data_IF_306479680391
#
_entry.id   IF_306479680391
#
_cell.length_a   1.000
_cell.length_b   1.000
_cell.length_c   1.000
_cell.angle_alpha   90.00
_cell.angle_beta   90.00
_cell.angle_gamma   90.00
#
_symmetry.space_group_name_H-M   'P 1'
#
loop_
_entity.id
_entity.type
_entity.pdbx_description
1 polymer ?
2 non-polymer ?
3 water ?
#
# COMPACT_ATOMS: atom_id res chain seq x y z
N UNK A 1 7.57 7.73 15.57
CA UNK A 1 6.53 7.65 16.62
C UNK A 1 5.90 6.26 16.63
N UNK A 2 5.39 5.89 17.80
CA UNK A 2 4.65 4.68 17.95
C UNK A 2 3.66 4.79 19.10
N UNK A 3 2.55 4.09 18.98
CA UNK A 3 1.49 4.13 20.00
C UNK A 3 0.59 2.94 19.82
N UNK A 4 0.08 2.38 20.93
CA UNK A 4 -0.89 1.32 20.91
C UNK A 4 -1.99 1.66 21.88
N UNK A 5 -3.22 1.63 21.40
CA UNK A 5 -4.35 1.93 22.25
C UNK A 5 -4.62 0.75 23.21
N UNK A 6 -5.22 1.02 24.38
CA UNK A 6 -5.78 -0.09 25.18
C UNK A 6 -6.80 -0.89 24.40
N UNK A 7 -6.88 -2.22 24.64
CA UNK A 7 -7.94 -3.04 24.04
C UNK A 7 -9.32 -2.57 24.47
N UNK A 8 -10.24 -2.46 23.52
CA UNK A 8 -11.61 -2.27 23.90
C UNK A 8 -12.37 -3.52 23.50
N UNK A 9 -13.39 -3.84 24.28
CA UNK A 9 -14.19 -5.03 24.10
C UNK A 9 -15.65 -4.67 23.73
N UNK A 10 -16.23 -5.37 22.77
CA UNK A 10 -17.63 -5.13 22.34
C UNK A 10 -18.33 -6.47 22.13
N UNK A 11 -19.52 -6.62 22.69
CA UNK A 11 -20.35 -7.76 22.37
C UNK A 11 -21.08 -7.51 21.08
N UNK A 12 -20.70 -8.22 20.02
CA UNK A 12 -21.43 -8.08 18.73
C UNK A 12 -22.80 -8.73 18.94
N UNK A 13 -22.84 -9.87 19.62
CA UNK A 13 -24.09 -10.48 20.07
C UNK A 13 -23.74 -11.55 21.13
N UNK A 14 -24.66 -12.44 21.41
CA UNK A 14 -24.41 -13.54 22.38
C UNK A 14 -23.29 -14.50 22.09
N UNK A 15 -22.90 -14.58 20.84
CA UNK A 15 -21.89 -15.47 20.39
C UNK A 15 -20.60 -14.81 20.07
N UNK A 16 -20.61 -13.56 19.66
CA UNK A 16 -19.41 -12.97 19.03
C UNK A 16 -19.01 -11.84 19.90
N UNK A 17 -17.74 -11.83 20.27
CA UNK A 17 -17.13 -10.72 20.99
C UNK A 17 -15.95 -10.17 20.18
N UNK A 18 -15.87 -8.84 20.15
CA UNK A 18 -14.82 -8.11 19.41
C UNK A 18 -13.88 -7.46 20.42
N UNK A 19 -12.58 -7.60 20.18
CA UNK A 19 -11.54 -6.94 20.97
C UNK A 19 -10.63 -6.16 20.04
N UNK A 20 -10.61 -4.85 20.24
CA UNK A 20 -9.98 -3.92 19.24
C UNK A 20 -8.89 -3.11 19.84
N UNK A 21 -7.77 -3.06 19.12
CA UNK A 21 -6.62 -2.28 19.47
C UNK A 21 -6.06 -1.69 18.20
N UNK A 22 -5.66 -0.43 18.29
CA UNK A 22 -5.06 0.25 17.15
C UNK A 22 -3.60 0.57 17.43
N UNK A 23 -2.73 0.11 16.54
CA UNK A 23 -1.30 0.33 16.67
C UNK A 23 -0.77 1.22 15.58
N UNK A 24 0.02 2.19 15.97
CA UNK A 24 0.61 3.15 15.02
C UNK A 24 2.13 3.04 15.11
N UNK A 25 2.77 3.04 13.95
CA UNK A 25 4.24 2.95 13.89
C UNK A 25 4.64 3.74 12.63
N UNK A 26 5.61 4.64 12.76
CA UNK A 26 5.99 5.47 11.62
C UNK A 26 7.47 5.65 11.55
N UNK A 27 7.91 6.09 10.35
CA UNK A 27 9.24 6.54 10.12
C UNK A 27 9.13 7.94 9.54
N UNK A 28 9.62 8.90 10.28
CA UNK A 28 9.49 10.32 9.91
C UNK A 28 10.36 10.71 8.73
N UNK A 29 11.56 10.15 8.69
CA UNK A 29 12.47 10.40 7.56
C UNK A 29 11.96 9.87 6.26
N UNK A 30 11.52 8.62 6.30
CA UNK A 30 11.01 7.95 5.12
C UNK A 30 9.60 8.38 4.71
N UNK A 31 8.85 9.05 5.61
CA UNK A 31 7.48 9.47 5.38
C UNK A 31 6.61 8.27 5.04
N UNK A 32 6.72 7.24 5.89
CA UNK A 32 5.86 6.09 5.85
C UNK A 32 5.27 5.86 7.23
N UNK A 33 3.96 5.75 7.29
CA UNK A 33 3.21 5.67 8.56
C UNK A 33 2.24 4.50 8.43
N UNK A 34 2.25 3.61 9.43
CA UNK A 34 1.31 2.52 9.51
C UNK A 34 0.31 2.72 10.61
N UNK A 35 -0.97 2.63 10.28
CA UNK A 35 -2.08 2.70 11.26
C UNK A 35 -2.76 1.36 11.14
N UNK A 36 -2.61 0.50 12.14
CA UNK A 36 -3.04 -0.87 12.12
C UNK A 36 -4.16 -1.11 13.08
N UNK A 37 -5.32 -1.53 12.58
CA UNK A 37 -6.47 -1.82 13.43
C UNK A 37 -6.53 -3.35 13.56
N UNK A 38 -6.28 -3.84 14.78
CA UNK A 38 -6.38 -5.27 15.08
C UNK A 38 -7.76 -5.54 15.68
N UNK A 39 -8.62 -6.15 14.89
CA UNK A 39 -9.98 -6.51 15.30
C UNK A 39 -9.91 -7.99 15.61
N UNK A 40 -9.84 -8.37 16.89
CA UNK A 40 -9.89 -9.81 17.22
C UNK A 40 -11.33 -10.20 17.54
N UNK A 41 -11.76 -11.31 16.98
CA UNK A 41 -13.11 -11.78 17.12
C UNK A 41 -13.06 -13.14 17.78
N UNK A 42 -13.86 -13.31 18.83
CA UNK A 42 -14.06 -14.61 19.47
C UNK A 42 -15.52 -14.93 19.26
N UNK A 43 -15.76 -16.17 18.83
CA UNK A 43 -17.06 -16.63 18.37
C UNK A 43 -17.32 -17.95 19.07
N UNK A 44 -18.36 -17.99 19.86
CA UNK A 44 -18.64 -19.22 20.64
C UNK A 44 -18.94 -20.46 19.82
N UNK A 45 -19.31 -20.26 18.54
CA UNK A 45 -19.59 -21.37 17.67
C UNK A 45 -18.47 -21.93 16.88
N UNK A 46 -17.30 -21.31 16.98
CA UNK A 46 -16.22 -21.56 16.05
C UNK A 46 -14.95 -21.72 16.84
N UNK A 47 -14.16 -22.75 16.51
CA UNK A 47 -13.01 -23.08 17.37
C UNK A 47 -11.74 -22.30 17.01
N UNK A 48 -11.87 -21.26 16.18
CA UNK A 48 -10.74 -20.41 15.87
C UNK A 48 -11.10 -18.99 16.23
N UNK A 49 -10.07 -18.29 16.68
CA UNK A 49 -10.04 -16.87 16.84
C UNK A 49 -9.87 -16.25 15.43
N UNK A 50 -10.51 -15.12 15.13
CA UNK A 50 -10.24 -14.44 13.83
C UNK A 50 -9.72 -13.05 14.11
N UNK A 51 -8.66 -12.70 13.39
CA UNK A 51 -8.09 -11.37 13.39
C UNK A 51 -8.40 -10.73 12.03
N UNK A 52 -9.22 -9.70 12.07
CA UNK A 52 -9.40 -8.84 10.90
C UNK A 52 -8.50 -7.62 11.09
N UNK A 53 -7.36 -7.65 10.40
CA UNK A 53 -6.32 -6.60 10.53
C UNK A 53 -6.47 -5.60 9.39
N UNK A 54 -6.78 -4.35 9.73
CA UNK A 54 -6.85 -3.30 8.74
C UNK A 54 -5.51 -2.56 8.73
N UNK A 55 -4.89 -2.43 7.55
CA UNK A 55 -3.62 -1.72 7.38
C UNK A 55 -3.86 -0.41 6.64
N UNK A 56 -3.69 0.72 7.31
CA UNK A 56 -3.91 2.04 6.75
C UNK A 56 -2.68 2.91 7.03
N UNK A 57 -2.77 4.18 6.82
CA UNK A 57 -1.66 5.10 7.02
C UNK A 57 -1.25 5.78 5.72
N UNK A 58 0.06 5.90 5.52
CA UNK A 58 0.60 6.79 4.48
C UNK A 58 1.89 6.24 3.97
N UNK A 59 2.05 6.30 2.63
CA UNK A 59 3.34 6.08 2.02
C UNK A 59 3.59 7.25 1.06
N UNK A 60 4.53 8.11 1.43
CA UNK A 60 4.84 9.22 0.52
C UNK A 60 5.45 8.62 -0.79
N UNK A 61 5.30 9.37 -1.88
CA UNK A 61 5.86 8.95 -3.19
C UNK A 61 7.37 9.08 -3.27
N UNK A 62 7.90 9.98 -2.46
CA UNK A 62 9.28 10.41 -2.60
C UNK A 62 9.60 11.41 -3.69
N UNK A 63 8.58 11.84 -4.42
CA UNK A 63 8.80 12.82 -5.50
C UNK A 63 9.37 14.10 -4.97
N UNK A 64 10.26 14.66 -5.77
CA UNK A 64 10.73 16.03 -5.63
C UNK A 64 10.78 16.63 -7.03
N UNK A 65 10.41 17.89 -7.15
CA UNK A 65 10.50 18.54 -8.42
C UNK A 65 11.89 18.56 -8.96
N UNK A 66 12.02 18.41 -10.29
CA UNK A 66 13.31 18.60 -10.91
C UNK A 66 13.79 20.02 -10.83
N UNK A 67 15.11 20.20 -10.91
CA UNK A 67 15.72 21.50 -10.89
C UNK A 67 15.45 22.19 -12.25
N UNK A 68 14.79 23.34 -12.24
CA UNK A 68 14.41 24.01 -13.50
C UNK A 68 15.60 24.53 -14.27
N UNK A 69 16.78 24.63 -13.65
CA UNK A 69 17.99 24.99 -14.36
C UNK A 69 18.62 23.89 -15.20
N UNK A 70 18.25 22.63 -14.96
CA UNK A 70 18.81 21.56 -15.76
C UNK A 70 18.52 21.88 -17.25
N UNK A 71 19.56 21.84 -18.08
CA UNK A 71 19.48 22.46 -19.40
C UNK A 71 19.13 21.50 -20.54
N UNK A 72 20.07 20.63 -20.90
CA UNK A 72 19.87 19.66 -21.99
C UNK A 72 19.35 18.29 -21.52
N UNK A 73 19.49 18.01 -20.21
CA UNK A 73 19.09 16.72 -19.60
C UNK A 73 18.52 17.04 -18.24
N UNK A 74 17.46 16.32 -17.86
CA UNK A 74 16.93 16.45 -16.51
C UNK A 74 16.28 15.13 -16.08
N UNK A 75 15.92 15.05 -14.80
CA UNK A 75 15.34 13.85 -14.24
C UNK A 75 14.62 14.21 -12.92
N UNK A 76 13.78 13.27 -12.52
CA UNK A 76 13.19 13.29 -11.21
C UNK A 76 12.81 11.89 -10.83
N UNK A 77 12.52 11.70 -9.53
CA UNK A 77 12.05 10.40 -9.06
C UNK A 77 10.58 10.56 -8.71
N UNK A 78 9.83 9.47 -8.85
CA UNK A 78 8.38 9.49 -8.67
C UNK A 78 7.90 8.16 -8.17
N UNK A 79 6.64 8.11 -7.68
CA UNK A 79 6.12 6.85 -7.07
C UNK A 79 5.60 5.88 -8.09
N UNK A 80 6.44 5.00 -8.60
CA UNK A 80 6.04 4.09 -9.64
C UNK A 80 5.09 2.99 -9.14
N UNK A 81 5.34 2.52 -7.91
CA UNK A 81 4.56 1.42 -7.35
C UNK A 81 4.64 1.46 -5.83
N UNK A 82 3.54 1.07 -5.18
CA UNK A 82 3.48 0.92 -3.74
C UNK A 82 3.18 -0.56 -3.47
N UNK A 83 3.85 -1.12 -2.47
CA UNK A 83 3.64 -2.53 -2.10
C UNK A 83 3.30 -2.55 -0.60
N UNK A 84 2.31 -3.36 -0.27
CA UNK A 84 1.91 -3.59 1.14
C UNK A 84 1.81 -5.07 1.32
N UNK A 85 2.38 -5.61 2.39
CA UNK A 85 2.24 -7.01 2.68
C UNK A 85 2.05 -7.24 4.19
N UNK A 86 1.33 -8.33 4.49
CA UNK A 86 1.10 -8.80 5.89
C UNK A 86 1.48 -10.26 5.92
N UNK A 87 2.35 -10.62 6.84
CA UNK A 87 2.69 -12.01 6.96
C UNK A 87 2.71 -12.49 8.41
N UNK A 88 2.39 -13.74 8.56
CA UNK A 88 2.37 -14.40 9.84
C UNK A 88 3.64 -15.16 9.98
N UNK A 89 4.22 -15.09 11.17
CA UNK A 89 5.39 -15.90 11.52
C UNK A 89 5.19 -16.50 12.89
N UNK A 90 5.93 -17.58 13.12
CA UNK A 90 6.25 -18.09 14.44
C UNK A 90 5.15 -18.93 15.04
N UNK A 91 4.15 -19.33 14.26
CA UNK A 91 3.03 -20.08 14.85
C UNK A 91 2.24 -20.73 13.75
N UNK A 92 2.42 -22.04 13.59
CA UNK A 92 1.74 -22.79 12.51
C UNK A 92 0.22 -22.89 12.74
N UNK A 93 -0.25 -22.54 13.94
CA UNK A 93 -1.68 -22.39 14.25
C UNK A 93 -2.33 -21.12 13.70
N UNK A 94 -1.55 -20.22 13.13
CA UNK A 94 -2.08 -19.00 12.43
C UNK A 94 -2.01 -19.12 10.93
N UNK A 95 -3.06 -18.67 10.22
CA UNK A 95 -3.11 -18.73 8.74
C UNK A 95 -3.84 -17.52 8.22
N UNK A 96 -3.41 -17.00 7.09
CA UNK A 96 -4.18 -16.01 6.33
C UNK A 96 -5.31 -16.75 5.65
N UNK A 97 -6.54 -16.34 5.91
CA UNK A 97 -7.72 -17.03 5.33
C UNK A 97 -8.53 -16.20 4.35
N UNK A 98 -8.32 -14.89 4.39
CA UNK A 98 -9.02 -14.02 3.50
C UNK A 98 -8.37 -12.64 3.53
N UNK A 99 -8.79 -11.77 2.60
CA UNK A 99 -8.21 -10.47 2.47
C UNK A 99 -9.05 -9.62 1.50
N UNK A 100 -8.85 -8.30 1.57
CA UNK A 100 -9.56 -7.38 0.71
C UNK A 100 -8.66 -6.23 0.38
N UNK A 101 -8.61 -5.77 -0.87
CA UNK A 101 -9.28 -6.40 -2.05
C UNK A 101 -8.77 -7.77 -2.46
N UNK A 102 -9.73 -8.55 -2.95
CA UNK A 102 -9.50 -9.91 -3.36
C UNK A 102 -8.91 -10.00 -4.76
N UNK A 103 -9.38 -9.11 -5.61
CA UNK A 103 -9.04 -9.20 -7.05
C UNK A 103 -8.44 -7.92 -7.56
N UNK A 104 -7.75 -8.06 -8.69
CA UNK A 104 -7.19 -6.88 -9.40
C UNK A 104 -8.24 -5.79 -9.59
N UNK A 105 -7.88 -4.54 -9.41
CA UNK A 105 -8.84 -3.47 -9.41
C UNK A 105 -8.18 -2.23 -9.95
N UNK A 106 -8.75 -1.63 -11.00
CA UNK A 106 -8.20 -0.43 -11.61
C UNK A 106 -9.14 0.75 -11.50
N UNK A 107 -10.08 0.63 -10.58
CA UNK A 107 -11.09 1.71 -10.26
C UNK A 107 -10.32 2.90 -9.72
N UNK A 108 -10.79 4.11 -9.95
CA UNK A 108 -10.14 5.23 -9.32
C UNK A 108 -10.18 5.27 -7.84
N UNK A 109 -11.19 4.67 -7.29
CA UNK A 109 -11.17 4.43 -5.88
C UNK A 109 -11.73 3.08 -5.55
N UNK A 110 -11.18 2.53 -4.52
CA UNK A 110 -11.52 1.17 -4.07
C UNK A 110 -12.26 1.39 -2.78
N UNK A 111 -13.47 0.87 -2.72
CA UNK A 111 -14.32 0.99 -1.53
C UNK A 111 -15.02 -0.35 -1.32
N UNK A 112 -14.77 -1.00 -0.17
CA UNK A 112 -15.39 -2.27 0.15
C UNK A 112 -15.65 -2.37 1.62
N UNK A 113 -16.66 -3.18 1.90
CA UNK A 113 -17.09 -3.57 3.26
C UNK A 113 -16.85 -5.08 3.44
N UNK A 114 -16.14 -5.48 4.50
CA UNK A 114 -15.81 -6.93 4.76
C UNK A 114 -16.47 -7.33 6.09
N UNK A 115 -17.15 -8.50 6.09
CA UNK A 115 -18.00 -8.90 7.17
C UNK A 115 -17.69 -10.26 7.73
N UNK A 116 -17.93 -10.37 9.03
CA UNK A 116 -17.78 -11.63 9.78
C UNK A 116 -19.15 -12.18 10.12
N UNK A 117 -19.34 -13.48 9.89
CA UNK A 117 -20.58 -14.15 10.27
C UNK A 117 -20.23 -15.32 11.12
N UNK A 118 -21.16 -15.70 11.95
CA UNK A 118 -20.92 -16.87 12.86
C UNK A 118 -20.44 -18.08 12.16
N UNK A 119 -19.41 -18.72 12.68
CA UNK A 119 -18.66 -19.77 11.97
C UNK A 119 -17.43 -19.40 11.24
N UNK A 120 -17.10 -18.10 11.19
CA UNK A 120 -15.87 -17.68 10.61
C UNK A 120 -16.03 -17.42 9.12
N UNK A 121 -17.26 -17.42 8.61
CA UNK A 121 -17.51 -17.10 7.22
C UNK A 121 -17.15 -15.62 7.03
N UNK A 122 -16.31 -15.43 6.07
CA UNK A 122 -15.96 -14.09 5.68
C UNK A 122 -16.67 -13.84 4.33
N UNK A 123 -17.23 -12.62 4.20
CA UNK A 123 -17.78 -12.15 2.94
C UNK A 123 -17.45 -10.67 2.71
N UNK A 124 -17.62 -10.22 1.47
CA UNK A 124 -17.15 -8.85 1.00
C UNK A 124 -18.40 -8.11 0.28
N UNK A 125 -18.65 -6.78 0.39
CA UNK A 125 -19.56 -6.00 -0.55
C UNK A 125 -18.98 -4.66 -0.88
N UNK A 126 -19.54 -3.91 -1.83
CA UNK A 126 -18.88 -2.72 -2.43
C UNK A 126 -19.50 -1.45 -1.94
N UNK A 127 -18.65 -0.43 -1.81
CA UNK A 127 -18.97 0.91 -1.27
C UNK A 127 -18.76 0.89 0.26
N UNK A 128 -19.13 1.99 0.91
CA UNK A 128 -18.96 2.16 2.38
C UNK A 128 -20.24 1.92 3.20
N UNK A 134 -25.11 -4.86 8.35
CA UNK A 134 -25.99 -5.16 9.50
C UNK A 134 -25.40 -4.70 10.82
N UNK A 135 -26.17 -3.96 11.59
CA UNK A 135 -25.72 -3.37 12.87
C UNK A 135 -25.42 -4.44 13.93
N UNK A 136 -25.79 -5.68 13.70
CA UNK A 136 -25.50 -6.72 14.65
C UNK A 136 -24.54 -7.74 14.04
N UNK A 137 -23.73 -7.29 13.07
CA UNK A 137 -22.72 -8.15 12.49
C UNK A 137 -21.44 -7.38 12.49
N UNK A 138 -20.32 -8.09 12.58
CA UNK A 138 -19.04 -7.42 12.41
C UNK A 138 -18.73 -7.16 10.99
N UNK A 139 -18.33 -5.92 10.68
CA UNK A 139 -17.73 -5.55 9.41
C UNK A 139 -16.57 -4.52 9.57
N UNK A 140 -15.68 -4.45 8.59
CA UNK A 140 -14.61 -3.40 8.54
C UNK A 140 -14.60 -2.94 7.07
N UNK A 141 -14.11 -1.70 6.84
CA UNK A 141 -14.12 -1.13 5.47
C UNK A 141 -12.73 -0.76 5.01
N UNK A 142 -12.59 -0.79 3.71
CA UNK A 142 -11.44 -0.18 3.04
C UNK A 142 -11.93 0.91 2.07
N UNK A 143 -11.12 1.96 1.98
CA UNK A 143 -11.47 3.11 1.11
C UNK A 143 -10.12 3.73 0.75
N UNK A 144 -9.75 3.68 -0.54
CA UNK A 144 -8.54 4.40 -0.99
C UNK A 144 -8.64 4.84 -2.40
N UNK A 145 -8.09 6.01 -2.67
CA UNK A 145 -7.95 6.48 -4.02
C UNK A 145 -6.65 5.98 -4.62
N UNK A 146 -6.75 5.64 -5.92
CA UNK A 146 -5.61 5.13 -6.67
C UNK A 146 -5.76 5.59 -8.12
N UNK A 147 -6.02 6.89 -8.37
CA UNK A 147 -6.32 7.39 -9.69
C UNK A 147 -5.12 7.16 -10.59
N UNK A 148 -5.37 6.51 -11.74
CA UNK A 148 -4.38 6.16 -12.77
C UNK A 148 -3.48 4.96 -12.43
N UNK A 149 -3.76 4.33 -11.30
CA UNK A 149 -2.98 3.23 -10.80
C UNK A 149 -3.86 1.98 -10.74
N UNK A 150 -3.24 0.82 -10.52
CA UNK A 150 -3.94 -0.45 -10.47
C UNK A 150 -3.43 -1.29 -9.37
N UNK A 151 -4.38 -1.90 -8.65
CA UNK A 151 -4.10 -2.84 -7.55
C UNK A 151 -4.05 -4.27 -8.06
N UNK A 152 -3.00 -5.01 -7.72
CA UNK A 152 -2.90 -6.42 -7.99
C UNK A 152 -2.54 -7.16 -6.70
N UNK A 153 -2.89 -8.42 -6.67
CA UNK A 153 -2.59 -9.27 -5.51
C UNK A 153 -1.34 -10.05 -5.85
N UNK A 154 -0.37 -10.09 -4.95
CA UNK A 154 0.92 -10.72 -5.27
C UNK A 154 0.73 -12.20 -5.49
N UNK A 155 1.35 -12.76 -6.53
CA UNK A 155 0.98 -14.15 -6.89
C UNK A 155 1.59 -15.14 -5.94
N UNK A 156 2.55 -14.69 -5.13
CA UNK A 156 3.14 -15.49 -4.06
C UNK A 156 2.24 -15.56 -2.83
N UNK A 157 1.15 -14.80 -2.80
CA UNK A 157 0.22 -14.87 -1.68
C UNK A 157 -0.13 -16.29 -1.33
N UNK A 158 -0.08 -16.61 -0.03
CA UNK A 158 -0.43 -17.99 0.45
C UNK A 158 -0.99 -17.95 1.88
N UNK A 159 -0.99 -19.12 2.53
CA UNK A 159 -1.51 -19.22 3.86
C UNK A 159 -0.72 -18.47 4.89
N UNK A 160 0.50 -18.02 4.61
CA UNK A 160 1.25 -17.24 5.60
C UNK A 160 1.47 -15.79 5.23
N UNK A 161 1.04 -15.36 4.06
CA UNK A 161 1.33 -13.98 3.62
C UNK A 161 0.35 -13.53 2.58
N UNK A 162 -0.01 -12.25 2.64
CA UNK A 162 -0.81 -11.60 1.61
C UNK A 162 -0.06 -10.34 1.26
N UNK A 163 0.06 -10.06 -0.03
CA UNK A 163 0.54 -8.77 -0.45
C UNK A 163 -0.20 -8.23 -1.64
N UNK A 164 -0.14 -6.90 -1.74
CA UNK A 164 -0.74 -6.16 -2.80
C UNK A 164 0.31 -5.20 -3.40
N UNK A 165 0.13 -4.93 -4.70
CA UNK A 165 0.89 -3.88 -5.38
C UNK A 165 -0.09 -2.86 -5.93
N UNK A 166 0.27 -1.61 -5.91
CA UNK A 166 -0.54 -0.52 -6.45
C UNK A 166 0.41 0.28 -7.37
N UNK A 167 0.24 0.03 -8.67
CA UNK A 167 1.23 0.40 -9.71
C UNK A 167 0.66 1.44 -10.65
N UNK A 168 1.56 2.32 -11.04
CA UNK A 168 1.19 3.28 -12.10
C UNK A 168 0.72 2.49 -13.31
N UNK A 169 -0.43 2.89 -13.89
CA UNK A 169 -1.11 2.09 -14.89
C UNK A 169 -1.45 2.85 -16.18
N UNK A 170 -2.35 3.80 -16.07
CA UNK A 170 -2.83 4.57 -17.23
C UNK A 170 -2.85 6.03 -16.90
N UNK A 171 -1.78 6.69 -17.31
CA UNK A 171 -1.53 8.09 -16.96
C UNK A 171 -1.63 8.97 -18.18
N UNK A 172 -2.50 9.98 -18.14
CA UNK A 172 -2.64 10.93 -19.22
C UNK A 172 -1.65 12.08 -19.09
N UNK A 173 -1.21 12.62 -20.23
CA UNK A 173 -0.27 13.73 -20.31
C UNK A 173 -0.80 14.71 -21.36
N UNK A 174 -1.55 15.72 -20.94
CA UNK A 174 -2.12 16.71 -21.86
C UNK A 174 -2.85 16.12 -23.02
N UNK A 175 -3.74 15.20 -22.68
CA UNK A 175 -4.60 14.55 -23.66
C UNK A 175 -3.95 13.47 -24.46
N UNK A 176 -2.63 13.26 -24.28
CA UNK A 176 -1.89 12.24 -24.90
C UNK A 176 -1.83 11.12 -23.87
N UNK A 177 -1.80 9.94 -24.39
CA UNK A 177 -1.71 8.75 -23.53
C UNK A 177 -2.93 7.87 -23.71
N UNK A 178 -3.14 6.89 -22.81
CA UNK A 178 -2.42 6.78 -21.55
C UNK A 178 -1.00 6.21 -21.69
N UNK A 179 -0.18 6.54 -20.71
CA UNK A 179 1.18 6.08 -20.59
C UNK A 179 1.32 5.32 -19.26
N UNK A 180 2.42 4.57 -19.19
CA UNK A 180 2.81 3.94 -17.92
C UNK A 180 4.29 3.80 -17.78
N UNK A 181 4.70 2.94 -16.83
CA UNK A 181 6.10 2.83 -16.51
C UNK A 181 6.95 2.27 -17.65
N UNK A 182 6.30 1.62 -18.62
CA UNK A 182 6.94 0.93 -19.72
C UNK A 182 6.53 1.38 -21.11
N UNK A 183 5.95 2.54 -21.22
CA UNK A 183 5.58 3.04 -22.50
C UNK A 183 6.83 3.26 -23.37
N UNK A 184 6.61 3.11 -24.67
CA UNK A 184 7.72 3.19 -25.62
C UNK A 184 7.29 3.70 -26.97
N UNK A 185 8.07 4.62 -27.47
CA UNK A 185 7.93 5.16 -28.81
C UNK A 185 9.35 5.15 -29.38
N UNK A 186 9.55 4.64 -30.60
CA UNK A 186 10.92 4.51 -31.10
C UNK A 186 11.61 5.83 -31.35
N UNK A 187 10.87 6.94 -31.48
CA UNK A 187 11.50 8.24 -31.62
C UNK A 187 11.60 8.96 -30.30
N UNK A 188 10.49 9.04 -29.57
CA UNK A 188 10.44 9.93 -28.39
C UNK A 188 10.64 9.21 -27.07
N UNK A 189 10.79 7.89 -27.07
CA UNK A 189 11.01 7.16 -25.84
C UNK A 189 9.73 6.95 -25.09
N UNK A 190 9.87 6.99 -23.77
CA UNK A 190 8.69 6.87 -22.87
C UNK A 190 8.28 8.30 -22.59
N UNK A 191 7.16 8.74 -23.15
CA UNK A 191 6.69 10.13 -23.08
C UNK A 191 5.84 10.43 -21.85
N UNK A 192 5.72 9.45 -20.94
CA UNK A 192 4.89 9.55 -19.72
C UNK A 192 4.75 10.96 -19.14
N UNK A 193 5.90 11.55 -18.78
CA UNK A 193 5.92 12.89 -18.14
C UNK A 193 6.67 13.92 -19.00
N UNK A 194 6.89 13.62 -20.30
CA UNK A 194 7.57 14.62 -21.15
C UNK A 194 6.65 15.79 -21.40
N UNK A 195 7.24 16.98 -21.41
CA UNK A 195 6.51 18.19 -21.75
C UNK A 195 6.16 18.32 -23.19
N UNK A 196 7.09 18.82 -23.94
CA UNK A 196 6.88 19.06 -25.38
C UNK A 196 8.01 18.42 -26.17
N UNK A 197 7.70 17.86 -27.31
CA UNK A 197 8.69 17.19 -28.12
C UNK A 197 9.76 18.11 -28.71
N UNK A 198 9.40 19.38 -28.97
CA UNK A 198 10.37 20.32 -29.48
C UNK A 198 10.38 21.59 -28.68
N UNK A 199 10.14 21.47 -27.37
CA UNK A 199 10.14 22.60 -26.49
C UNK A 199 11.48 23.32 -26.42
N UNK A 200 11.43 24.67 -26.40
CA UNK A 200 12.64 25.46 -26.21
C UNK A 200 12.97 25.69 -24.72
N UNK A 201 12.15 25.10 -23.81
CA UNK A 201 12.44 25.23 -22.38
C UNK A 201 13.68 24.46 -21.97
N UNK A 202 14.20 24.80 -20.80
CA UNK A 202 15.21 23.98 -20.19
C UNK A 202 14.63 22.60 -19.94
N UNK A 203 15.49 21.59 -19.91
CA UNK A 203 15.06 20.21 -19.55
C UNK A 203 14.26 20.18 -18.25
N UNK A 204 14.76 20.90 -17.24
CA UNK A 204 14.07 20.88 -15.94
C UNK A 204 12.70 21.49 -15.97
N UNK A 205 12.44 22.32 -16.99
CA UNK A 205 11.15 22.88 -17.24
C UNK A 205 10.33 22.20 -18.33
N UNK A 206 10.78 21.05 -18.81
CA UNK A 206 10.12 20.36 -19.90
C UNK A 206 9.60 19.03 -19.51
N UNK A 207 8.95 19.03 -18.35
CA UNK A 207 8.16 17.90 -17.93
C UNK A 207 6.74 18.32 -17.72
N UNK A 208 5.79 17.39 -17.72
CA UNK A 208 4.43 17.68 -17.32
C UNK A 208 4.42 18.42 -15.97
N UNK A 209 3.69 19.49 -15.85
CA UNK A 209 3.65 20.14 -14.57
C UNK A 209 3.21 19.22 -13.44
N UNK A 210 3.81 19.41 -12.26
CA UNK A 210 3.56 18.55 -11.13
C UNK A 210 2.04 18.38 -10.88
N UNK A 211 1.27 19.49 -10.96
CA UNK A 211 -0.16 19.45 -10.69
C UNK A 211 -0.96 18.55 -11.56
N UNK A 212 -0.45 18.22 -12.72
CA UNK A 212 -1.09 17.40 -13.71
C UNK A 212 -0.69 15.97 -13.55
N UNK A 213 0.28 15.65 -12.74
CA UNK A 213 0.67 14.25 -12.44
C UNK A 213 -0.36 13.65 -11.48
N UNK A 214 -0.52 12.33 -11.50
CA UNK A 214 -1.39 11.70 -10.53
C UNK A 214 -0.91 11.99 -9.11
N UNK A 215 -1.86 12.02 -8.18
CA UNK A 215 -1.52 12.20 -6.78
C UNK A 215 -0.58 11.11 -6.28
N UNK A 216 -0.80 9.87 -6.69
CA UNK A 216 0.09 8.80 -6.26
C UNK A 216 1.52 8.91 -6.83
N UNK A 217 1.69 9.62 -7.93
CA UNK A 217 2.99 9.76 -8.57
C UNK A 217 3.84 10.82 -7.88
N UNK A 218 3.21 11.93 -7.52
CA UNK A 218 3.96 13.05 -6.91
C UNK A 218 3.62 13.36 -5.50
N UNK A 219 2.68 12.65 -4.92
CA UNK A 219 2.15 13.00 -3.60
C UNK A 219 2.38 11.80 -2.70
N UNK A 220 1.30 11.12 -2.37
CA UNK A 220 1.38 10.01 -1.41
C UNK A 220 0.27 9.05 -1.72
N UNK A 221 0.43 7.86 -1.21
CA UNK A 221 -0.62 6.86 -1.23
C UNK A 221 -1.13 6.69 0.18
N UNK A 222 -2.46 6.57 0.33
CA UNK A 222 -3.07 6.28 1.61
C UNK A 222 -3.69 4.88 1.55
N UNK A 223 -2.87 3.85 1.84
CA UNK A 223 -3.39 2.48 1.69
C UNK A 223 -4.52 2.18 2.67
N UNK A 224 -5.42 1.33 2.31
CA UNK A 224 -6.35 0.66 3.24
C UNK A 224 -6.54 -0.75 2.72
N UNK A 225 -6.00 -1.73 3.45
CA UNK A 225 -6.02 -3.10 3.07
C UNK A 225 -6.42 -3.98 4.25
N UNK A 226 -7.17 -5.04 4.04
CA UNK A 226 -7.58 -5.94 5.16
C UNK A 226 -7.01 -7.31 4.94
N UNK A 227 -6.42 -7.86 5.99
CA UNK A 227 -5.93 -9.23 6.06
C UNK A 227 -6.76 -9.92 7.10
N UNK A 228 -7.23 -11.11 6.81
CA UNK A 228 -7.96 -11.92 7.78
C UNK A 228 -7.17 -13.19 8.13
N UNK A 229 -6.85 -13.31 9.41
CA UNK A 229 -6.05 -14.40 9.92
C UNK A 229 -6.85 -15.21 10.92
N UNK A 230 -6.71 -16.53 10.88
CA UNK A 230 -7.36 -17.40 11.82
C UNK A 230 -6.30 -18.04 12.76
N UNK A 231 -6.70 -18.29 13.99
CA UNK A 231 -5.82 -18.87 15.02
C UNK A 231 -6.62 -19.93 15.79
N UNK A 232 -6.08 -21.14 15.81
CA UNK A 232 -6.59 -22.25 16.63
C UNK A 232 -6.69 -21.83 18.11
N UNK A 233 -7.89 -21.85 18.67
CA UNK A 233 -8.14 -21.21 19.96
C UNK A 233 -7.43 -21.89 21.14
N UNK A 234 -7.21 -23.19 21.02
CA UNK A 234 -6.51 -24.00 22.05
C UNK A 234 -4.99 -23.86 21.99
N UNK A 235 -4.44 -23.18 20.99
CA UNK A 235 -3.03 -22.96 20.93
C UNK A 235 -2.71 -21.73 21.80
N UNK A 236 -1.74 -21.86 22.69
CA UNK A 236 -1.47 -20.81 23.67
C UNK A 236 -0.26 -19.99 23.34
N UNK A 237 0.41 -20.30 22.24
CA UNK A 237 1.64 -19.60 21.87
C UNK A 237 1.35 -18.22 21.26
N UNK A 238 2.20 -17.28 21.57
CA UNK A 238 2.15 -16.01 20.85
C UNK A 238 2.49 -16.25 19.39
N UNK A 239 2.22 -15.24 18.57
CA UNK A 239 2.69 -15.29 17.19
C UNK A 239 3.20 -13.91 16.79
N UNK A 240 3.77 -13.85 15.61
CA UNK A 240 4.26 -12.58 15.06
C UNK A 240 3.61 -12.23 13.77
N UNK A 241 3.33 -10.95 13.57
CA UNK A 241 2.82 -10.43 12.30
C UNK A 241 3.72 -9.31 11.86
N UNK A 242 4.15 -9.38 10.60
CA UNK A 242 5.01 -8.38 10.01
C UNK A 242 4.21 -7.64 8.96
N UNK A 243 4.20 -6.33 9.01
CA UNK A 243 3.50 -5.50 8.06
C UNK A 243 4.57 -4.63 7.35
N UNK A 244 4.62 -4.75 6.04
CA UNK A 244 5.61 -4.00 5.21
C UNK A 244 4.90 -3.03 4.30
N UNK A 245 5.31 -1.78 4.34
CA UNK A 245 4.93 -0.76 3.36
C UNK A 245 6.16 -0.37 2.57
N UNK A 246 6.02 -0.23 1.25
CA UNK A 246 7.19 0.01 0.39
C UNK A 246 6.79 0.89 -0.78
N UNK A 247 7.72 1.74 -1.19
CA UNK A 247 7.62 2.44 -2.48
C UNK A 247 8.75 2.09 -3.38
N UNK A 248 8.41 1.84 -4.63
CA UNK A 248 9.37 1.75 -5.74
C UNK A 248 9.39 3.08 -6.44
N UNK A 249 10.51 3.73 -6.41
CA UNK A 249 10.65 5.07 -7.00
C UNK A 249 11.32 4.90 -8.33
N UNK A 250 10.66 5.40 -9.35
CA UNK A 250 11.15 5.36 -10.70
C UNK A 250 11.84 6.65 -11.04
N UNK A 251 12.83 6.56 -11.91
CA UNK A 251 13.56 7.76 -12.36
C UNK A 251 13.05 8.10 -13.78
N UNK A 252 12.45 9.26 -13.94
CA UNK A 252 11.96 9.72 -15.24
C UNK A 252 12.97 10.77 -15.72
N UNK A 253 13.36 10.69 -16.98
CA UNK A 253 14.37 11.59 -17.55
C UNK A 253 13.92 12.18 -18.88
N UNK A 254 14.52 13.34 -19.21
CA UNK A 254 14.42 13.84 -20.57
C UNK A 254 15.78 14.27 -21.06
N UNK A 255 15.88 14.30 -22.40
CA UNK A 255 17.15 14.61 -23.07
C UNK A 255 16.87 15.30 -24.37
N UNK A 256 17.62 16.36 -24.66
CA UNK A 256 17.47 17.14 -25.93
C UNK A 256 18.55 16.62 -26.87
N UNK A 257 18.20 16.24 -28.08
CA UNK A 257 19.15 15.62 -29.02
C UNK A 257 19.51 16.52 -30.21
N UNK A 258 19.19 17.80 -30.14
CA UNK A 258 19.38 18.86 -31.13
C UNK A 258 18.29 18.95 -32.18
N UNK A 259 17.36 18.00 -32.20
CA UNK A 259 16.18 18.05 -33.03
C UNK A 259 14.92 17.98 -32.18
N UNK A 260 14.89 17.06 -31.21
CA UNK A 260 13.71 16.88 -30.36
C UNK A 260 14.13 16.32 -29.04
N UNK A 261 13.17 16.23 -28.15
CA UNK A 261 13.38 15.58 -26.88
C UNK A 261 13.06 14.09 -26.90
N UNK A 262 13.65 13.38 -25.96
CA UNK A 262 13.40 11.98 -25.67
C UNK A 262 13.16 11.82 -24.21
N UNK A 263 12.15 11.04 -23.83
CA UNK A 263 11.87 10.67 -22.46
C UNK A 263 12.20 9.24 -22.15
N UNK A 264 12.52 9.01 -20.88
CA UNK A 264 12.80 7.61 -20.46
C UNK A 264 12.33 7.45 -19.05
N UNK A 265 11.90 6.23 -18.73
CA UNK A 265 11.55 5.89 -17.35
C UNK A 265 12.29 4.61 -16.94
N UNK A 266 12.96 4.69 -15.81
CA UNK A 266 13.75 3.61 -15.27
C UNK A 266 13.07 3.12 -14.00
N UNK A 267 12.62 1.87 -14.00
CA UNK A 267 11.77 1.45 -12.90
C UNK A 267 12.57 1.10 -11.64
N UNK A 268 11.97 1.46 -10.50
CA UNK A 268 12.43 0.99 -9.19
C UNK A 268 13.93 1.25 -9.00
N UNK A 269 14.34 2.48 -9.22
CA UNK A 269 15.73 2.90 -9.02
C UNK A 269 16.06 3.30 -7.61
N UNK A 270 15.06 3.48 -6.75
CA UNK A 270 15.26 3.61 -5.31
C UNK A 270 14.09 2.89 -4.67
N UNK A 271 14.35 2.01 -3.73
CA UNK A 271 13.31 1.23 -3.06
C UNK A 271 13.34 1.64 -1.59
N UNK A 272 12.19 1.98 -1.06
CA UNK A 272 12.15 2.47 0.36
C UNK A 272 11.12 1.57 1.01
N UNK A 273 11.53 0.98 2.14
CA UNK A 273 10.72 -0.03 2.81
C UNK A 273 10.70 0.22 4.30
N UNK A 274 9.51 0.06 4.88
CA UNK A 274 9.32 0.11 6.32
C UNK A 274 8.49 -1.08 6.77
N UNK A 275 9.02 -1.80 7.75
CA UNK A 275 8.36 -3.00 8.28
C UNK A 275 8.24 -2.89 9.77
N UNK A 276 7.05 -3.21 10.26
CA UNK A 276 6.82 -3.33 11.75
C UNK A 276 6.47 -4.77 12.06
N UNK A 277 7.04 -5.29 13.14
CA UNK A 277 6.82 -6.65 13.62
C UNK A 277 6.09 -6.58 14.94
N UNK A 278 4.90 -7.20 15.01
CA UNK A 278 4.09 -7.24 16.20
C UNK A 278 4.09 -8.65 16.77
N UNK A 279 4.22 -8.75 18.10
CA UNK A 279 3.92 -9.97 18.82
C UNK A 279 2.46 -9.95 19.21
N UNK A 280 1.77 -11.01 18.84
CA UNK A 280 0.32 -11.15 19.06
C UNK A 280 0.02 -12.15 20.18
N UNK A 281 -0.69 -11.65 21.20
CA UNK A 281 -1.18 -12.49 22.30
C UNK A 281 -2.65 -12.77 22.04
N UNK A 282 -2.96 -13.95 21.54
CA UNK A 282 -4.30 -14.29 21.09
C UNK A 282 -5.29 -14.52 22.24
N UNK A 283 -4.76 -14.78 23.40
CA UNK A 283 -5.59 -14.99 24.59
C UNK A 283 -5.99 -13.70 25.22
N UNK A 284 -5.11 -12.70 25.25
CA UNK A 284 -5.47 -11.40 25.76
C UNK A 284 -5.89 -10.41 24.71
N UNK A 285 -5.71 -10.79 23.43
CA UNK A 285 -6.06 -9.91 22.32
C UNK A 285 -5.31 -8.63 22.32
N UNK A 286 -4.01 -8.73 22.56
CA UNK A 286 -3.14 -7.57 22.66
C UNK A 286 -1.94 -7.81 21.77
N UNK A 287 -1.33 -6.69 21.40
CA UNK A 287 -0.15 -6.68 20.58
C UNK A 287 0.94 -5.78 21.16
N UNK A 288 2.16 -6.12 20.82
CA UNK A 288 3.35 -5.37 21.15
C UNK A 288 4.22 -5.21 19.94
N UNK A 289 4.76 -4.00 19.75
CA UNK A 289 5.71 -3.73 18.66
C UNK A 289 7.07 -4.17 19.11
N UNK A 290 7.54 -5.28 18.57
CA UNK A 290 8.80 -5.87 18.98
C UNK A 290 9.93 -5.56 18.00
N UNK A 291 9.59 -4.99 16.84
CA UNK A 291 10.61 -4.67 15.85
C UNK A 291 10.15 -3.75 14.79
N UNK A 292 11.09 -2.96 14.27
CA UNK A 292 10.89 -2.25 13.03
C UNK A 292 12.15 -2.36 12.21
N UNK A 293 11.98 -2.25 10.90
CA UNK A 293 13.11 -2.08 10.07
C UNK A 293 12.82 -1.12 8.93
N UNK A 294 13.85 -0.40 8.58
CA UNK A 294 13.73 0.73 7.62
C UNK A 294 14.85 0.59 6.64
N UNK A 295 14.52 0.67 5.36
CA UNK A 295 15.53 0.54 4.32
C UNK A 295 15.32 1.55 3.21
N UNK A 296 16.44 2.00 2.65
CA UNK A 296 16.39 2.86 1.44
C UNK A 296 17.61 2.47 0.66
N UNK A 297 17.42 1.98 -0.58
CA UNK A 297 18.56 1.46 -1.32
C UNK A 297 19.50 2.57 -1.87
N UNK A 298 18.93 3.73 -2.17
CA UNK A 298 19.68 4.87 -2.68
C UNK A 298 19.30 6.20 -2.05
N UNK A 299 19.68 6.42 -0.79
CA UNK A 299 19.16 7.54 -0.06
C UNK A 299 19.74 8.87 -0.52
N UNK A 300 18.89 9.91 -0.46
CA UNK A 300 19.27 11.26 -0.81
C UNK A 300 18.57 11.68 -2.08
N UNK A 301 18.01 10.70 -2.81
CA UNK A 301 17.30 11.03 -4.09
C UNK A 301 15.83 11.42 -3.82
#
# INVERSE_FOLDING_TARGET
AQHITPVSEKKVDDKITLYKTTATSDNDKLNISQILTFNFIKDKSYDKDTLVLKAAGNINSGYKKPNPKDYNYSQFYWGGKYNVSVSSESNDAVNVVDYAPKNQNEEFQVQQTLGYSYGGDINISNGLSGGLNGSKSFSETINYKQESYRTTIDRKTNHKSIGWGVEAHKIMNNGWGPYGRDSYDPTYGNELFLGGRQSSSNAGQNFLPTHQMPLLARGNFNPEFISVLSHKQNDTKKSKIKVTYQREMDRYTNQWNRLHWVGNNYKNQNTVTFTSTYEVDWQNHTVKLIGTDSKETNPGV
#
